data_IF_138025350299
#
_entry.id   IF_138025350299
#
_cell.length_a   1.000
_cell.length_b   1.000
_cell.length_c   1.000
_cell.angle_alpha   90.00
_cell.angle_beta   90.00
_cell.angle_gamma   90.00
#
_symmetry.space_group_name_H-M   'P 1'
#
loop_
_entity.id
_entity.type
_entity.pdbx_description
1 polymer ?
#
# COMPACT_ATOMS: atom_id res chain seq x y z
N UNK A 1 6.33 3.20 -19.07
CA UNK A 1 5.74 3.69 -18.46
C UNK A 1 4.97 3.51 -16.94
N UNK A 2 5.02 4.16 -15.83
CA UNK A 2 4.79 2.83 -14.65
C UNK A 2 3.50 3.67 -14.88
N UNK A 3 2.13 3.11 -14.36
CA UNK A 3 0.91 3.82 -14.27
C UNK A 3 0.51 3.84 -12.21
N UNK A 4 1.59 3.26 -11.43
CA UNK A 4 1.26 3.22 -9.88
C UNK A 4 2.69 3.04 -9.66
N UNK A 5 2.77 4.19 -8.18
CA UNK A 5 4.11 4.07 -7.66
C UNK A 5 3.67 3.76 -6.28
N UNK A 6 4.30 2.64 -5.72
CA UNK A 6 3.87 2.32 -4.45
C UNK A 6 5.52 2.27 -3.75
N UNK A 7 5.74 2.91 -2.87
CA UNK A 7 6.84 3.37 -1.88
C UNK A 7 7.13 2.56 -0.72
N UNK A 8 7.98 2.24 -0.17
CA UNK A 8 8.39 1.73 0.91
C UNK A 8 8.67 3.12 1.52
N UNK A 9 8.74 4.05 2.70
CA UNK A 9 9.01 5.08 3.36
C UNK A 9 10.71 5.50 3.04
N UNK A 10 11.56 4.42 3.34
CA UNK A 10 12.89 4.91 2.61
C UNK A 10 12.72 4.80 1.24
N UNK A 11 12.08 3.98 0.15
CA UNK A 11 12.23 3.88 -1.28
C UNK A 11 11.63 5.64 -1.29
N UNK A 12 10.67 6.33 -0.89
CA UNK A 12 9.88 7.19 -1.30
C UNK A 12 11.23 8.82 -1.15
N UNK A 13 11.80 8.32 0.23
CA UNK A 13 12.99 9.35 0.98
C UNK A 13 14.01 9.46 0.07
N UNK A 14 14.37 8.05 -0.61
CA UNK A 14 15.33 7.96 -1.50
C UNK A 14 15.14 8.92 -3.00
N UNK A 15 13.89 8.76 -3.51
CA UNK A 15 13.18 9.09 -4.64
C UNK A 15 13.12 10.74 -4.71
N UNK A 16 12.29 11.14 -3.23
CA UNK A 16 12.25 12.73 -3.11
C UNK A 16 12.79 13.06 -1.74
N UNK A 17 14.12 13.09 -1.81
CA UNK A 17 14.72 13.61 -0.39
C UNK A 17 14.44 14.97 0.27
N UNK A 18 14.19 14.78 1.34
CA UNK A 18 14.36 16.12 1.64
C UNK A 18 12.95 16.78 2.00
N UNK A 19 11.98 15.89 1.90
CA UNK A 19 10.17 16.49 1.23
C UNK A 19 9.15 15.88 2.57
N UNK A 20 8.08 16.36 2.57
CA UNK A 20 7.15 15.53 3.19
C UNK A 20 7.02 13.98 2.46
N UNK A 21 6.42 13.28 3.65
CA UNK A 21 5.74 12.22 2.37
C UNK A 21 4.65 12.22 1.20
N UNK A 22 4.00 13.66 1.59
CA UNK A 22 2.48 13.97 0.92
C UNK A 22 3.08 14.92 -0.36
N UNK A 23 4.35 15.08 0.21
CA UNK A 23 5.02 16.16 -1.30
C UNK A 23 5.49 15.49 -2.35
N UNK A 24 6.46 14.03 -1.70
CA UNK A 24 6.93 13.09 -2.11
C UNK A 24 5.72 12.11 -3.18
N UNK A 25 4.79 12.19 -2.75
CA UNK A 25 3.75 11.86 -3.87
C UNK A 25 3.48 12.80 -4.86
N UNK A 26 3.28 13.81 -4.38
CA UNK A 26 2.91 14.37 -5.50
C UNK A 26 4.06 15.00 -6.38
N UNK A 27 5.28 14.73 -6.01
CA UNK A 27 6.58 14.96 -7.09
C UNK A 27 6.53 13.32 -7.86
N UNK A 28 6.03 12.16 -7.58
CA UNK A 28 5.73 11.16 -8.28
C UNK A 28 4.90 11.37 -9.28
N UNK A 29 3.40 11.75 -8.61
CA UNK A 29 2.60 12.03 -9.85
C UNK A 29 2.70 13.34 -11.01
N UNK A 30 3.39 14.16 -10.64
CA UNK A 30 4.01 14.66 -11.67
C UNK A 30 4.62 14.56 -12.79
N UNK A 31 5.97 13.32 -12.57
CA UNK A 31 6.61 12.29 -12.99
C UNK A 31 5.51 12.25 -14.12
N UNK A 32 4.57 11.24 -13.92
CA UNK A 32 3.34 10.74 -15.03
C UNK A 32 3.23 9.44 -14.45
N UNK A 33 2.91 9.27 -13.23
CA UNK A 33 2.25 8.10 -12.30
C UNK A 33 0.79 8.27 -12.47
N UNK A 34 0.03 7.73 -12.60
CA UNK A 34 -1.54 7.96 -12.23
C UNK A 34 -1.68 7.89 -10.48
N UNK A 35 -1.02 6.42 -10.23
CA UNK A 35 -1.11 6.63 -8.58
C UNK A 35 0.43 6.59 -8.32
N UNK A 36 0.44 7.29 -6.98
CA UNK A 36 1.35 7.45 -6.14
C UNK A 36 1.07 6.59 -4.64
N UNK A 37 1.87 5.92 -4.00
CA UNK A 37 1.72 5.31 -2.62
C UNK A 37 3.00 5.51 -1.47
N UNK A 38 2.79 5.76 -0.39
CA UNK A 38 3.46 5.06 0.08
C UNK A 38 3.46 3.86 1.56
N UNK A 39 4.09 3.02 1.52
CA UNK A 39 3.68 1.75 2.71
C UNK A 39 4.42 2.45 4.01
N UNK A 40 3.66 2.52 5.12
CA UNK A 40 4.32 3.02 6.44
C UNK A 40 4.07 1.91 7.76
N UNK A 41 4.08 0.43 7.36
CA UNK A 41 3.72 -0.53 8.08
C UNK A 41 2.56 -0.03 8.88
N UNK A 42 2.57 -1.16 10.46
CA UNK A 42 1.76 -0.71 11.27
C UNK A 42 0.80 1.08 11.51
N UNK A 43 0.91 1.79 10.19
CA UNK A 43 0.93 3.20 10.39
C UNK A 43 0.08 3.50 8.85
N UNK A 44 -0.04 2.21 8.16
CA UNK A 44 -1.27 2.08 7.24
C UNK A 44 -0.14 2.48 5.86
N UNK A 45 -0.74 3.07 4.92
CA UNK A 45 -0.93 3.48 3.75
C UNK A 45 -1.31 4.86 2.90
N UNK A 46 -0.36 5.57 2.69
CA UNK A 46 -0.94 7.22 2.60
C UNK A 46 -0.68 6.90 0.43
N UNK A 47 -1.42 7.26 0.31
CA UNK A 47 -1.68 7.56 -1.24
C UNK A 47 -2.45 8.72 -2.04
N UNK A 48 -2.37 9.29 -3.00
CA UNK A 48 -2.94 10.26 -3.95
C UNK A 48 -2.67 9.43 -5.56
N UNK A 49 -3.87 9.93 -5.62
CA UNK A 49 -4.13 9.88 -7.51
C UNK A 49 -3.80 11.11 -8.20
N UNK A 50 -3.65 10.98 -9.48
CA UNK A 50 -3.66 12.35 -10.46
C UNK A 50 -4.70 13.11 -10.58
N UNK A 51 -4.81 14.52 -9.97
CA UNK A 51 -5.69 15.33 -9.43
C UNK A 51 -6.82 15.53 -8.49
N UNK A 52 -6.35 14.59 -7.38
CA UNK A 52 -6.39 14.18 -5.76
C UNK A 52 -5.84 15.77 -5.39
N UNK A 53 -6.95 16.34 -4.76
CA UNK A 53 -6.24 17.68 -3.89
C UNK A 53 -5.31 17.19 -3.17
N UNK A 54 -5.42 16.19 -2.28
CA UNK A 54 -5.02 15.92 -0.94
C UNK A 54 -4.61 14.30 -0.91
N UNK A 55 -3.20 14.07 -0.37
CA UNK A 55 -3.87 12.59 -0.30
C UNK A 55 -4.27 11.84 0.74
N UNK A 56 -4.84 10.24 0.76
CA UNK A 56 -5.94 10.21 1.19
C UNK A 56 -5.34 8.94 1.75
N UNK A 57 -5.53 8.21 3.33
CA UNK A 57 -4.83 7.04 4.14
C UNK A 57 -5.57 6.33 4.04
N UNK A 58 -5.16 4.67 3.99
CA UNK A 58 -5.63 3.85 4.38
C UNK A 58 -5.40 3.10 5.38
N UNK A 59 -6.21 3.20 6.65
CA UNK A 59 -5.15 2.35 7.50
C UNK A 59 -5.06 1.01 7.84
N UNK A 60 -3.73 0.38 8.97
CA UNK A 60 -3.03 -0.40 8.69
C UNK A 60 -4.43 -1.65 9.33
N UNK A 61 -4.23 -3.23 9.68
CA UNK A 61 -4.71 -3.77 10.01
C UNK A 61 -3.78 -3.94 11.45
N UNK A 62 -4.37 -4.12 12.72
CA UNK A 62 -3.83 -4.58 14.13
C UNK A 62 -3.46 -5.61 13.79
N UNK A 63 -2.43 -6.52 13.90
CA UNK A 63 -2.09 -7.50 14.02
C UNK A 63 -0.63 -7.66 14.83
N UNK A 64 -0.13 -9.34 15.56
CA UNK A 64 0.82 -9.42 16.54
C UNK A 64 1.93 -9.42 15.01
N UNK A 65 2.76 -9.17 15.02
CA UNK A 65 3.81 -8.95 13.87
C UNK A 65 4.80 -9.97 14.70
N UNK A 66 4.93 -11.03 13.68
CA UNK A 66 6.13 -12.04 14.57
C UNK A 66 7.22 -12.20 13.28
N UNK A 67 6.79 -11.70 12.25
CA UNK A 67 7.95 -11.55 10.79
C UNK A 67 7.48 -10.74 9.24
N UNK A 68 7.81 -9.48 9.78
CA UNK A 68 7.92 -8.49 8.38
C UNK A 68 8.65 -8.71 7.31
N UNK A 69 9.69 -9.52 7.29
CA UNK A 69 10.47 -9.85 6.14
C UNK A 69 9.06 -10.35 5.64
N UNK A 70 9.50 -9.79 3.87
CA UNK A 70 8.44 -10.21 2.62
C UNK A 70 6.67 -9.27 2.62
N UNK A 71 6.54 -8.89 3.61
CA UNK A 71 5.22 -8.11 3.96
C UNK A 71 4.89 -7.24 3.11
N UNK A 72 5.94 -6.43 2.85
CA UNK A 72 5.80 -5.44 1.72
C UNK A 72 5.81 -6.14 0.04
N UNK A 73 6.59 -6.97 -0.17
CA UNK A 73 6.21 -7.96 -1.39
C UNK A 73 5.15 -8.55 -1.74
N UNK A 74 4.43 -9.29 -0.43
CA UNK A 74 2.73 -9.70 -0.46
C UNK A 74 1.91 -8.60 -0.29
N UNK A 75 2.03 -7.01 -0.22
CA UNK A 75 1.33 -6.02 0.03
C UNK A 75 1.36 -5.56 -1.83
N UNK A 76 2.46 -5.55 -2.20
CA UNK A 76 2.67 -5.46 -3.75
C UNK A 76 1.44 -6.47 -4.64
N UNK A 77 1.67 -7.47 -4.27
CA UNK A 77 1.20 -8.47 -5.58
C UNK A 77 -0.26 -8.44 -4.78
N UNK A 78 -1.28 -8.17 -3.79
CA UNK A 78 -2.08 -8.21 -3.25
C UNK A 78 -2.79 -6.89 -4.09
N UNK A 79 -2.09 -5.69 -4.24
CA UNK A 79 -2.53 -4.52 -4.76
C UNK A 79 -2.76 -4.78 -6.53
N UNK A 80 -1.53 -5.13 -7.13
CA UNK A 80 -1.45 -5.60 -8.18
C UNK A 80 -2.71 -6.41 -8.78
N UNK A 81 -2.61 -7.63 -8.13
CA UNK A 81 -3.75 -8.35 -8.14
C UNK A 81 -5.49 -7.71 -8.40
N UNK A 82 -5.26 -7.14 -7.01
CA UNK A 82 -6.84 -6.52 -6.97
C UNK A 82 -7.04 -5.08 -8.33
N UNK A 83 -5.66 -4.60 -8.35
CA UNK A 83 -6.18 -3.65 -9.20
C UNK A 83 -6.70 -4.84 -11.20
N UNK A 84 -5.63 -5.40 -11.24
CA UNK A 84 -5.97 -6.73 -11.99
C UNK A 84 -6.87 -7.17 -12.04
N UNK A 85 -7.52 -7.09 -11.01
CA UNK A 85 -9.44 -7.73 -10.56
C UNK A 85 -10.25 -6.52 -11.18
N UNK A 86 -10.29 -5.35 -11.56
CA UNK A 86 -11.29 -4.58 -11.37
C UNK A 86 -11.11 -2.85 -10.31
N UNK A 87 -10.96 -4.01 -9.27
CA UNK A 87 -11.07 -2.67 -7.60
C UNK A 87 -10.94 -1.56 -8.14
N UNK A 88 -11.45 -0.53 -7.74
CA UNK A 88 -10.68 0.77 -7.41
C UNK A 88 -9.52 0.68 -6.20
N UNK A 89 -8.89 1.87 -6.46
CA UNK A 89 -7.72 2.10 -5.74
C UNK A 89 -7.29 2.28 -4.48
N UNK A 90 -8.57 2.67 -3.83
CA UNK A 90 -9.42 2.27 -2.62
C UNK A 90 -9.21 0.85 -1.43
N UNK A 91 -9.87 0.46 -2.70
CA UNK A 91 -10.28 -0.87 -2.33
C UNK A 91 -9.21 -1.81 -1.81
N UNK A 92 -8.34 -1.78 -3.52
CA UNK A 92 -7.05 -2.06 -3.54
C UNK A 92 -6.07 -2.32 -2.40
N UNK A 93 -5.98 -0.93 -1.92
CA UNK A 93 -5.01 -0.55 -1.10
C UNK A 93 -5.52 -1.24 0.30
N UNK A 94 -6.85 -1.14 0.48
CA UNK A 94 -7.84 -1.85 1.50
C UNK A 94 -7.23 -3.51 1.61
N UNK A 95 -7.02 -4.27 0.57
CA UNK A 95 -6.71 -5.71 0.60
C UNK A 95 -5.80 -5.38 0.36
N UNK A 96 -4.52 -5.28 0.11
CA UNK A 96 -3.31 -5.25 -0.15
C UNK A 96 -2.45 -4.95 1.82
N UNK A 97 -3.44 -4.11 2.62
CA UNK A 97 -3.00 -3.89 3.80
C UNK A 97 -3.46 -5.03 4.02
N UNK A 98 -4.40 -6.05 4.25
CA UNK A 98 -5.13 -7.16 4.65
C UNK A 98 -4.29 -7.90 4.80
N UNK A 99 -3.28 -8.24 3.52
CA UNK A 99 -2.62 -9.37 3.10
C UNK A 99 -1.14 -8.92 3.78
N UNK A 100 -0.45 -7.48 3.63
CA UNK A 100 0.57 -7.48 4.19
C UNK A 100 0.17 -8.13 6.01
N UNK A 101 -0.27 -7.24 6.21
CA UNK A 101 -0.95 -7.32 7.39
C UNK A 101 -0.98 -9.42 8.31
N UNK A 102 -1.33 -10.22 7.50
CA UNK A 102 -1.61 -11.46 7.81
C UNK A 102 -0.13 -12.06 7.67
N UNK A 103 0.87 -11.53 6.81
CA UNK A 103 2.11 -11.77 6.42
C UNK A 103 2.98 -11.55 7.11
N UNK A 104 2.60 -9.92 7.67
CA UNK A 104 3.73 -9.81 9.21
C UNK A 104 3.55 -10.69 10.22
N UNK A 105 1.99 -11.15 10.28
CA UNK A 105 1.60 -11.90 11.47
C UNK A 105 2.34 -13.32 11.54
N UNK A 106 1.94 -14.55 10.53
CA UNK A 106 2.44 -15.58 10.69
C UNK A 106 3.42 -16.06 10.04
N UNK A 107 3.69 -14.96 8.74
CA UNK A 107 5.50 -15.76 8.44
C UNK A 107 4.83 -15.78 6.46
N UNK A 108 3.43 -16.44 6.45
CA UNK A 108 2.96 -17.03 5.53
C UNK A 108 2.43 -16.27 4.20
N UNK A 109 2.36 -16.48 2.94
CA UNK A 109 1.73 -15.72 1.68
C UNK A 109 0.29 -16.13 1.99
N UNK A 110 -0.87 -15.21 2.33
CA UNK A 110 -2.36 -15.68 2.96
C UNK A 110 -2.78 -16.04 1.74
N UNK A 111 -3.72 -17.14 2.18
CA UNK A 111 -4.63 -17.20 0.97
C UNK A 111 -5.60 -16.19 1.08
N UNK A 112 -6.72 -15.84 -0.20
CA UNK A 112 -7.58 -14.84 -0.64
C UNK A 112 -8.66 -14.88 0.84
N UNK A 113 -9.31 -15.75 1.01
CA UNK A 113 -10.40 -16.40 1.74
C UNK A 113 -10.25 -15.74 3.33
N UNK A 114 -8.66 -15.88 3.69
CA UNK A 114 -8.11 -15.25 4.78
C UNK A 114 -7.80 -13.84 4.96
N UNK A 115 -7.36 -12.86 3.82
CA UNK A 115 -7.61 -11.29 3.91
C UNK A 115 -8.93 -11.19 3.53
N UNK A 116 -10.16 -11.61 2.73
CA UNK A 116 -11.60 -11.26 2.61
C UNK A 116 -12.22 -11.56 4.38
N UNK A 117 -11.67 -12.23 4.80
CA UNK A 117 -12.01 -13.02 6.08
C UNK A 117 -11.54 -11.74 7.47
N UNK A 118 -10.30 -11.03 7.16
CA UNK A 118 -10.11 -10.16 8.02
C UNK A 118 -10.31 -8.46 7.90
N UNK A 119 -11.12 -8.87 6.33
CA UNK A 119 -11.68 -7.01 5.51
C UNK A 119 -13.08 -7.24 6.28
N UNK A 120 -13.99 -8.39 6.37
CA UNK A 120 -15.44 -8.68 6.91
C UNK A 120 -15.26 -8.23 8.31
N UNK A 121 -14.25 -8.02 9.22
CA UNK A 121 -14.16 -7.78 10.42
C UNK A 121 -13.46 -6.20 11.17
N UNK A 122 -13.13 -5.41 10.12
CA UNK A 122 -13.20 -4.25 10.34
C UNK A 122 -13.20 -2.70 9.52
#
# INVERSE_FOLDING_TARGET
MVDHAIFSTPGLLNFAPGVSQAEGLRRALAEGVGVAAVTRGEHGTLWAMRGDPEPRETPAFQVEATNTTGAGDVFHGAYALAIAEGQGVAQAMRFASAAGALRAQDGETPRRQAVEALLARG
#
